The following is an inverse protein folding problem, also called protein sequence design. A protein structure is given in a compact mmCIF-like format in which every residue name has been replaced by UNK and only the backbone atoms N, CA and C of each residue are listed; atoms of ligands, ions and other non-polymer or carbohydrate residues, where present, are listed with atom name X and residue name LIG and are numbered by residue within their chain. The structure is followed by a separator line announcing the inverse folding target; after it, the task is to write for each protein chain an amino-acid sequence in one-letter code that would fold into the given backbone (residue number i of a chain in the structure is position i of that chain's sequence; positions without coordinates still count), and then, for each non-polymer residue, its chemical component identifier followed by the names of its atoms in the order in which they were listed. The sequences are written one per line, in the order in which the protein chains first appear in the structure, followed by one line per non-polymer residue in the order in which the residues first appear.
data_IF_687756755977
#
_entry.id   IF_687756755977
#
_cell.length_a   1.000
_cell.length_b   1.000
_cell.length_c   1.000
_cell.angle_alpha   90.00
_cell.angle_beta   90.00
_cell.angle_gamma   90.00
#
_symmetry.space_group_name_H-M   'P 1'
#
loop_
_entity.id
_entity.type
_entity.pdbx_description
1 polymer ?
#
# COMPACT_ATOMS: atom_id res chain seq x y z
N UNK A 1 -20.26 -34.58 -34.89
CA UNK A 1 -18.59 -34.68 -34.56
C UNK A 1 -17.81 -33.56 -34.24
N UNK A 2 -17.40 -33.02 -35.28
CA UNK A 2 -17.37 -31.26 -35.09
C UNK A 2 -17.95 -30.25 -33.72
N UNK A 3 -18.99 -31.11 -33.11
CA UNK A 3 -19.23 -29.67 -32.01
C UNK A 3 -18.79 -30.12 -30.79
N UNK A 4 -18.13 -31.35 -30.68
CA UNK A 4 -18.10 -31.99 -29.42
C UNK A 4 -16.35 -32.21 -29.37
N UNK A 5 -15.53 -31.71 -30.23
CA UNK A 5 -14.31 -31.57 -30.18
C UNK A 5 -13.67 -29.96 -29.95
N UNK A 6 -14.49 -29.19 -30.47
CA UNK A 6 -14.70 -27.70 -29.78
C UNK A 6 -14.61 -27.90 -28.53
N UNK A 7 -15.64 -28.61 -28.11
CA UNK A 7 -16.05 -27.92 -26.57
C UNK A 7 -14.94 -28.90 -25.68
N UNK A 8 -14.48 -29.98 -26.19
CA UNK A 8 -13.02 -30.53 -25.52
C UNK A 8 -11.81 -29.46 -25.55
N UNK A 9 -11.63 -28.89 -26.62
CA UNK A 9 -10.80 -28.09 -26.89
C UNK A 9 -10.78 -26.77 -26.11
N UNK A 10 -12.23 -25.95 -25.65
CA UNK A 10 -12.26 -25.11 -24.92
C UNK A 10 -12.06 -25.65 -23.50
N UNK A 11 -12.53 -26.40 -23.02
CA UNK A 11 -12.50 -26.83 -21.37
C UNK A 11 -10.70 -27.67 -21.11
N UNK A 12 -9.55 -27.55 -21.90
CA UNK A 12 -8.52 -27.83 -22.41
C UNK A 12 -7.98 -26.37 -21.74
N UNK A 13 -8.00 -25.78 -22.59
CA UNK A 13 -7.61 -23.72 -22.84
C UNK A 13 -7.85 -23.28 -21.64
N UNK A 14 -8.93 -23.31 -21.02
CA UNK A 14 -9.51 -22.84 -19.70
C UNK A 14 -8.86 -23.34 -18.47
N UNK A 15 -8.48 -25.14 -18.65
CA UNK A 15 -7.67 -25.44 -17.53
C UNK A 15 -6.41 -24.89 -17.14
N UNK A 16 -5.55 -24.69 -18.18
CA UNK A 16 -4.41 -24.08 -18.54
C UNK A 16 -4.04 -22.95 -18.02
N UNK A 17 -5.11 -21.82 -18.24
CA UNK A 17 -4.93 -19.92 -17.89
C UNK A 17 -5.06 -19.85 -16.58
N UNK A 18 -5.09 -20.92 -15.52
CA UNK A 18 -5.54 -20.88 -15.02
C UNK A 18 -4.08 -21.19 -13.27
N UNK A 19 -2.86 -21.14 -14.27
CA UNK A 19 -1.84 -21.39 -13.47
C UNK A 19 -0.95 -20.28 -13.04
N UNK A 20 -1.42 -18.98 -13.73
CA UNK A 20 -0.78 -17.93 -13.85
C UNK A 20 -1.09 -17.07 -13.34
N UNK A 21 -1.68 -17.31 -12.03
CA UNK A 21 -1.95 -16.06 -10.99
C UNK A 21 -0.69 -16.36 -9.85
N UNK A 22 0.24 -15.48 -10.66
CA UNK A 22 1.37 -14.89 -9.57
C UNK A 22 0.89 -14.50 -8.12
N UNK A 23 1.55 -15.57 -7.49
CA UNK A 23 1.28 -15.03 -5.42
C UNK A 23 1.17 -13.68 -5.37
N UNK A 24 0.55 -13.06 -5.28
CA UNK A 24 0.43 -11.32 -4.80
C UNK A 24 0.67 -11.45 -3.48
N UNK A 25 2.22 -11.03 -3.71
CA UNK A 25 2.64 -11.22 -2.42
C UNK A 25 2.17 -9.82 -1.85
N UNK A 26 1.33 -9.75 -1.06
CA UNK A 26 0.86 -8.27 -0.40
C UNK A 26 1.70 -8.37 1.27
N UNK A 27 2.26 -7.14 1.65
CA UNK A 27 3.64 -7.48 2.54
C UNK A 27 3.01 -7.53 3.80
N UNK A 28 3.20 -8.53 4.63
CA UNK A 28 2.43 -9.24 5.71
C UNK A 28 3.03 -8.49 7.17
N UNK A 29 3.90 -7.65 6.57
CA UNK A 29 4.63 -7.17 8.01
C UNK A 29 4.30 -5.28 8.01
N UNK A 30 4.02 -4.56 8.80
CA UNK A 30 3.62 -3.12 8.71
C UNK A 30 4.98 -2.50 8.46
N UNK A 31 4.93 -1.75 7.80
CA UNK A 31 6.11 -0.96 7.79
C UNK A 31 6.28 0.03 9.05
N UNK A 32 7.39 0.38 9.09
CA UNK A 32 8.15 1.54 10.07
C UNK A 32 9.12 2.06 9.76
N UNK A 33 9.24 3.19 10.34
CA UNK A 33 9.88 4.38 10.06
C UNK A 33 12.13 4.08 10.37
N UNK A 34 12.46 4.20 9.66
CA UNK A 34 13.69 4.06 9.58
C UNK A 34 13.95 6.16 10.79
N UNK A 35 13.17 6.50 11.36
CA UNK A 35 13.95 8.00 11.88
C UNK A 35 14.69 7.37 13.02
N UNK A 36 15.72 8.43 13.60
CA UNK A 36 16.55 8.33 14.42
C UNK A 36 16.20 9.79 15.50
N UNK A 37 15.74 8.87 16.46
CA UNK A 37 15.60 9.77 17.88
C UNK A 37 17.30 10.70 18.31
N UNK A 38 16.96 11.70 18.22
CA UNK A 38 17.71 12.42 19.42
C UNK A 38 18.21 12.46 20.89
N UNK A 39 19.52 12.44 20.98
CA UNK A 39 19.99 11.99 22.45
C UNK A 39 19.90 13.35 22.83
N UNK A 40 19.04 13.47 23.80
CA UNK A 40 19.12 14.73 25.31
C UNK A 40 19.92 14.27 26.38
N UNK A 41 20.94 15.20 26.13
CA UNK A 41 21.85 15.30 27.51
C UNK A 41 21.29 15.75 28.64
N UNK A 42 21.92 15.07 29.54
CA UNK A 42 21.17 15.43 31.25
C UNK A 42 21.51 16.76 31.37
N UNK A 43 22.12 17.57 30.87
CA UNK A 43 22.79 18.90 30.93
C UNK A 43 23.60 19.33 29.63
N UNK A 44 23.08 20.65 29.41
CA UNK A 44 23.66 21.43 27.93
C UNK A 44 24.82 22.08 29.02
N UNK A 45 25.92 22.18 28.27
CA UNK A 45 27.46 22.65 28.74
C UNK A 45 27.58 24.23 27.37
N UNK A 46 26.84 24.35 27.00
CA UNK A 46 26.59 25.78 26.27
C UNK A 46 25.67 26.07 25.24
N UNK A 47 25.45 27.20 24.34
CA UNK A 47 24.16 27.27 23.86
C UNK A 47 24.57 26.54 22.39
N UNK A 48 25.54 26.28 21.72
CA UNK A 48 25.68 25.59 20.84
C UNK A 48 24.79 24.65 21.02
N UNK A 49 25.27 23.45 21.97
CA UNK A 49 24.86 21.96 22.28
C UNK A 49 22.91 21.85 22.54
N UNK A 50 22.55 23.38 23.00
CA UNK A 50 21.33 23.84 22.84
C UNK A 50 20.68 23.91 21.27
N UNK A 51 21.36 24.51 20.62
CA UNK A 51 21.24 24.59 19.01
C UNK A 51 21.14 23.37 18.15
N UNK A 52 22.29 22.76 18.42
CA UNK A 52 22.17 21.40 17.64
C UNK A 52 21.03 20.70 18.13
N UNK A 53 21.08 20.24 19.35
CA UNK A 53 19.77 19.25 19.86
C UNK A 53 18.40 19.79 18.55
N UNK A 54 18.12 21.38 19.26
CA UNK A 54 16.80 21.42 18.33
C UNK A 54 16.73 21.47 17.06
N UNK A 55 18.08 21.36 16.12
CA UNK A 55 17.74 21.11 14.86
C UNK A 55 17.85 19.53 14.70
N UNK A 56 18.31 18.47 15.40
CA UNK A 56 18.42 17.67 15.70
C UNK A 56 16.59 16.79 15.80
N UNK A 57 15.72 17.31 16.63
CA UNK A 57 14.92 17.47 16.61
C UNK A 57 13.56 17.70 15.59
N UNK A 58 14.47 18.88 15.32
CA UNK A 58 13.57 19.10 13.56
C UNK A 58 13.70 18.86 12.60
N UNK A 59 14.55 17.89 12.64
CA UNK A 59 14.93 16.44 11.54
C UNK A 59 14.33 15.33 11.64
N UNK A 60 14.55 15.09 13.16
CA UNK A 60 13.41 13.79 13.54
C UNK A 60 12.00 13.60 13.40
N UNK A 61 11.58 15.19 13.55
CA UNK A 61 10.00 15.23 13.36
C UNK A 61 9.93 15.43 12.32
N UNK A 62 10.38 15.91 11.29
CA UNK A 62 10.44 15.85 10.08
C UNK A 62 10.24 14.60 9.71
N UNK A 63 11.03 14.09 9.86
CA UNK A 63 11.45 12.09 9.21
C UNK A 63 10.20 11.12 9.76
N UNK A 64 9.64 11.87 11.00
CA UNK A 64 8.63 11.01 11.34
C UNK A 64 7.04 11.64 10.42
N UNK A 65 6.97 12.93 10.45
CA UNK A 65 6.01 13.35 9.89
C UNK A 65 5.89 13.10 8.14
N UNK A 66 6.96 12.82 7.64
CA UNK A 66 7.05 12.33 6.16
C UNK A 66 6.35 10.92 6.36
N UNK A 67 6.62 10.30 7.22
CA UNK A 67 6.54 8.18 7.20
C UNK A 67 5.11 8.61 7.25
N UNK A 68 4.45 9.42 7.93
CA UNK A 68 3.18 9.17 8.26
C UNK A 68 2.20 9.73 7.34
N UNK A 69 2.62 10.84 6.83
CA UNK A 69 2.19 11.29 5.23
C UNK A 69 2.18 10.19 4.44
N UNK A 70 3.08 9.65 4.23
CA UNK A 70 3.24 8.27 3.04
C UNK A 70 2.34 7.30 3.65
N UNK A 71 1.76 6.87 4.65
CA UNK A 71 1.17 5.99 5.14
C UNK A 71 -0.04 6.47 5.03
N UNK A 72 -0.45 7.41 5.01
CA UNK A 72 -1.69 8.32 4.63
C UNK A 72 -1.81 8.55 3.71
N UNK A 73 -1.03 8.77 2.96
CA UNK A 73 -1.24 8.43 0.83
C UNK A 73 -1.70 7.40 0.34
N UNK A 74 -0.29 6.05 0.88
CA UNK A 74 -1.23 4.76 0.89
C UNK A 74 -2.52 4.11 1.42
N UNK A 75 -2.88 5.06 2.55
CA UNK A 75 -4.22 4.25 2.84
C UNK A 75 -5.30 4.99 2.10
N UNK A 76 -5.29 6.41 1.56
CA UNK A 76 -6.35 7.09 0.40
C UNK A 76 -6.16 6.05 -0.57
N UNK A 77 -5.44 5.94 -1.33
CA UNK A 77 -4.99 4.93 -2.24
C UNK A 77 -5.68 3.83 -2.27
N UNK A 78 -5.89 2.59 -0.85
CA UNK A 78 -6.22 1.70 -0.90
C UNK A 78 -7.91 1.85 -0.97
N UNK A 79 -8.16 2.88 -0.02
CA UNK A 79 -9.34 3.45 -0.17
C UNK A 79 -10.17 3.88 -1.81
N UNK A 80 -9.36 4.60 -2.00
CA UNK A 80 -9.61 4.55 -3.44
C UNK A 80 -10.68 3.40 -4.37
N UNK A 81 -9.47 2.38 -4.23
CA UNK A 81 -9.65 1.11 -5.06
C UNK A 81 -10.48 0.50 -4.75
N UNK A 82 -11.16 0.69 -2.97
CA UNK A 82 -12.22 -0.23 -2.84
C UNK A 82 -13.59 0.59 -3.00
N UNK A 83 -13.84 2.16 -3.36
CA UNK A 83 -14.63 2.68 -3.49
C UNK A 83 -14.81 2.69 -5.06
N UNK A 84 -13.96 2.48 -5.73
CA UNK A 84 -13.78 2.16 -7.43
C UNK A 84 -14.21 0.80 -7.63
N UNK A 85 -14.52 -0.25 -7.05
CA UNK A 85 -14.78 -2.06 -6.94
C UNK A 85 -16.61 -1.34 -6.32
N UNK A 86 -16.31 -0.90 -5.59
CA UNK A 86 -18.44 -0.50 -5.72
C UNK A 86 -19.23 -0.14 -6.23
N UNK A 87 -18.24 1.00 -6.85
CA UNK A 87 -18.90 1.90 -8.24
C UNK A 87 -19.08 0.90 -9.17
N UNK A 88 -18.16 -0.11 -9.82
CA UNK A 88 -17.97 -1.10 -10.39
C UNK A 88 -19.49 -2.04 -10.91
N UNK A 89 -19.60 -2.39 -9.38
CA UNK A 89 -20.76 -3.29 -8.91
C UNK A 89 -21.85 -2.47 -9.10
N UNK A 90 -22.52 -1.70 -8.68
CA UNK A 90 -23.35 -0.79 -8.87
C UNK A 90 -23.50 -0.13 -10.14
N UNK A 91 -23.08 -0.01 -10.91
CA UNK A 91 -23.17 0.35 -11.86
C UNK A 91 -23.38 -0.89 -12.95
N UNK A 92 -22.55 -1.99 -12.56
CA UNK A 92 -23.15 -3.26 -13.33
C UNK A 92 -24.65 -3.98 -13.00
N UNK A 93 -25.29 -3.90 -11.64
CA UNK A 93 -26.48 -3.90 -11.19
C UNK A 93 -27.16 -2.98 -12.00
N UNK A 94 -27.13 -1.68 -11.98
CA UNK A 94 -28.07 -0.58 -12.69
C UNK A 94 -28.18 -0.54 -14.04
N UNK A 95 -26.94 -1.05 -15.02
CA UNK A 95 -26.92 -0.63 -16.46
C UNK A 95 -27.52 -2.31 -16.90
N UNK A 96 -27.20 -2.89 -16.52
CA UNK A 96 -27.08 -4.57 -17.04
C UNK A 96 -27.81 -5.59 -16.77
N UNK A 97 -28.10 -5.16 -14.98
CA UNK A 97 -28.92 -6.21 -14.34
C UNK A 97 -30.47 -5.92 -14.51
N UNK A 98 -31.13 -4.15 -14.93
CA UNK A 98 -31.92 -4.36 -14.49
C UNK A 98 -32.95 -3.65 -15.87
#
# INVERSE_FOLDING_TARGET
MYRISKLRSCLLVAAISSFSSGMAVADMFQPSHSCIKPYKPFQFKSQYEVDSFNDDVQRYKQCISDFVEEQNDAMRKHSDAADDAISDWNNFVNYELN
#
